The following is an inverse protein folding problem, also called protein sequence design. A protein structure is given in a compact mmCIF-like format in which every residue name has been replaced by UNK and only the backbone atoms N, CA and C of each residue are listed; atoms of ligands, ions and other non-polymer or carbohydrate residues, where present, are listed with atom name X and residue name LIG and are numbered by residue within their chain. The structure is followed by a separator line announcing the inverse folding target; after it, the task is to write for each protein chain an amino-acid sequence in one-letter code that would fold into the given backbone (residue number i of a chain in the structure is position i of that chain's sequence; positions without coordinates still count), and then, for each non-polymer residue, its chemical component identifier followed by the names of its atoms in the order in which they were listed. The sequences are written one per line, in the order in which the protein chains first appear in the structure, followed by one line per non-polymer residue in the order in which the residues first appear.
data_IF_962483900378
#
_entry.id   IF_962483900378
#
_cell.length_a   1.000
_cell.length_b   1.000
_cell.length_c   1.000
_cell.angle_alpha   90.00
_cell.angle_beta   90.00
_cell.angle_gamma   90.00
#
_symmetry.space_group_name_H-M   'P 1'
#
loop_
_entity.id
_entity.type
_entity.pdbx_description
1 polymer ?
#
# COMPACT_ATOMS: atom_id res chain seq x y z
N UNK A 1 -4.98 1.48 29.20
CA UNK A 1 -5.63 2.71 29.53
C UNK A 1 -5.99 3.53 27.86
N UNK A 2 -7.53 3.36 27.73
CA UNK A 2 -7.65 3.94 26.62
C UNK A 2 -7.65 5.85 26.22
N UNK A 3 -6.82 6.34 25.79
CA UNK A 3 -6.34 7.68 25.72
C UNK A 3 -7.08 8.38 24.39
N UNK A 4 -8.07 7.66 23.75
CA UNK A 4 -9.06 8.62 22.76
C UNK A 4 -10.39 8.92 23.57
N UNK A 5 -10.59 8.56 24.57
CA UNK A 5 -11.67 9.19 25.89
C UNK A 5 -11.44 10.98 25.39
N UNK A 6 -11.02 12.03 24.59
CA UNK A 6 -10.72 13.05 24.94
C UNK A 6 -10.38 13.79 23.54
N UNK A 7 -10.94 12.92 22.34
CA UNK A 7 -10.97 13.52 20.76
C UNK A 7 -11.76 14.31 20.39
N UNK A 8 -12.11 15.70 20.37
CA UNK A 8 -12.59 16.22 19.96
C UNK A 8 -13.06 15.82 18.54
N UNK A 9 -13.91 15.22 18.20
CA UNK A 9 -14.12 14.55 16.93
C UNK A 9 -14.90 16.17 15.46
N UNK A 10 -15.51 17.17 15.88
CA UNK A 10 -15.51 18.27 15.20
C UNK A 10 -17.39 17.14 14.71
N UNK A 11 -17.86 18.04 13.53
CA UNK A 11 -19.38 17.61 13.02
C UNK A 11 -18.60 16.16 12.07
N UNK A 12 -19.53 15.35 11.74
CA UNK A 12 -18.97 14.25 11.23
C UNK A 12 -18.60 14.25 9.42
N UNK A 13 -19.17 15.44 8.99
CA UNK A 13 -18.96 16.34 7.73
C UNK A 13 -17.79 16.75 7.60
N UNK A 14 -17.09 17.00 8.87
CA UNK A 14 -15.48 17.64 8.83
C UNK A 14 -14.49 16.22 8.82
N UNK A 15 -14.61 14.97 8.66
CA UNK A 15 -14.17 14.16 9.27
C UNK A 15 -13.19 13.56 7.77
N UNK A 16 -11.67 14.23 7.35
CA UNK A 16 -11.12 13.95 6.13
C UNK A 16 -10.34 12.31 6.62
N UNK A 17 -10.75 11.60 5.75
CA UNK A 17 -9.52 10.47 6.61
C UNK A 17 -8.77 10.07 5.44
N UNK A 18 -8.27 11.33 4.20
CA UNK A 18 -7.10 11.30 3.45
C UNK A 18 -6.22 12.53 4.21
N UNK A 19 -6.42 12.87 5.58
CA UNK A 19 -5.51 13.50 6.85
C UNK A 19 -4.11 12.64 7.22
N UNK A 20 -3.03 12.80 6.47
CA UNK A 20 -1.67 12.25 7.08
C UNK A 20 -1.83 12.03 8.75
N UNK A 21 -2.28 13.45 9.13
CA UNK A 21 -1.89 13.30 10.58
C UNK A 21 -2.78 12.64 11.69
N UNK A 22 -3.72 11.90 11.28
CA UNK A 22 -4.44 11.14 11.78
C UNK A 22 -4.11 9.90 11.84
N UNK A 23 -2.81 9.61 10.93
CA UNK A 23 -2.31 8.49 10.81
C UNK A 23 -1.18 8.40 11.97
N UNK A 24 -0.20 9.82 11.56
CA UNK A 24 1.08 10.14 12.13
C UNK A 24 0.63 9.87 13.92
N UNK A 25 -0.22 10.61 14.14
CA UNK A 25 -0.67 11.13 15.43
C UNK A 25 -1.37 9.89 16.11
N UNK A 26 -1.47 8.60 15.53
CA UNK A 26 -2.23 7.21 15.37
C UNK A 26 -4.29 7.93 16.39
N UNK A 27 -4.31 8.58 16.05
CA UNK A 27 -6.34 8.86 16.04
C UNK A 27 -7.04 8.25 15.39
N UNK A 28 -6.17 8.02 14.05
CA UNK A 28 -7.95 7.09 12.98
C UNK A 28 -8.32 6.40 13.34
N UNK A 29 -8.45 5.60 14.73
CA UNK A 29 -9.40 4.36 14.83
C UNK A 29 -10.41 4.98 15.41
N UNK A 30 -10.52 6.13 15.96
CA UNK A 30 -11.80 6.66 16.38
C UNK A 30 -12.81 7.39 15.24
N UNK A 31 -11.50 8.03 14.12
CA UNK A 31 -12.40 8.52 13.18
C UNK A 31 -13.59 7.71 12.43
N UNK A 32 -12.72 6.36 12.18
CA UNK A 32 -12.91 5.19 11.43
C UNK A 32 -14.14 4.54 12.34
N UNK A 33 -14.25 4.32 13.48
CA UNK A 33 -15.76 3.96 14.31
C UNK A 33 -16.34 5.00 14.46
N UNK A 34 -16.43 6.05 13.96
CA UNK A 34 -17.43 6.92 14.17
C UNK A 34 -17.81 7.14 12.61
N UNK A 35 -17.09 7.06 11.48
CA UNK A 35 -17.82 7.28 10.12
C UNK A 35 -18.08 5.31 10.45
N UNK A 36 -17.73 4.20 10.96
CA UNK A 36 -18.60 2.98 10.53
C UNK A 36 -20.44 3.00 11.25
N UNK A 37 -20.15 4.02 12.30
CA UNK A 37 -21.67 3.77 12.87
C UNK A 37 -22.79 5.18 12.63
N UNK A 38 -22.18 5.96 12.25
CA UNK A 38 -22.80 7.60 11.76
C UNK A 38 -23.11 7.89 10.41
N UNK A 39 -22.02 7.68 9.51
CA UNK A 39 -21.49 7.87 8.47
C UNK A 39 -20.63 6.98 7.28
N UNK A 40 -21.35 5.17 7.27
CA UNK A 40 -20.44 4.65 6.42
C UNK A 40 -19.83 4.42 5.23
N UNK A 41 -20.75 5.25 4.31
CA UNK A 41 -20.09 5.64 2.83
C UNK A 41 -19.99 7.14 3.03
N UNK A 42 -18.75 7.95 3.80
CA UNK A 42 -18.28 9.07 3.64
C UNK A 42 -17.75 10.06 2.68
N UNK A 43 -18.30 11.23 2.27
CA UNK A 43 -18.16 12.02 1.04
C UNK A 43 -17.01 13.08 2.10
N UNK A 44 -15.45 13.21 0.92
CA UNK A 44 -14.19 13.94 1.14
C UNK A 44 -14.32 14.48 -0.01
N UNK A 45 -14.35 15.86 -0.05
CA UNK A 45 -13.70 16.92 -0.87
C UNK A 45 -12.39 17.64 -0.46
N UNK A 46 -11.18 17.77 -0.47
CA UNK A 46 -9.93 18.43 -0.68
C UNK A 46 -9.31 18.60 -1.57
N UNK A 47 -8.36 20.06 -1.37
CA UNK A 47 -7.21 20.39 -2.71
C UNK A 47 -6.11 19.36 -3.06
N UNK A 48 -6.02 18.48 -1.95
CA UNK A 48 -4.70 17.27 -2.51
C UNK A 48 -5.50 16.22 -3.18
N UNK A 49 -6.35 15.70 -2.77
CA UNK A 49 -6.91 14.77 -3.60
C UNK A 49 -8.11 14.54 -4.22
N UNK A 50 -8.64 15.86 -4.06
CA UNK A 50 -9.99 16.04 -5.15
C UNK A 50 -11.16 15.78 -4.18
N UNK A 51 -11.98 14.92 -4.87
CA UNK A 51 -13.53 14.59 -4.17
C UNK A 51 -12.99 13.01 -4.29
N UNK A 52 -13.90 12.56 -3.45
CA UNK A 52 -14.19 10.78 -3.36
C UNK A 52 -14.79 10.29 -1.82
N UNK A 53 -15.60 9.04 -1.77
CA UNK A 53 -16.43 8.40 -1.17
C UNK A 53 -15.48 7.23 -0.26
N UNK A 54 -15.41 7.42 1.18
CA UNK A 54 -14.61 6.55 2.09
C UNK A 54 -15.55 5.57 2.21
N UNK A 55 -15.77 4.02 2.18
CA UNK A 55 -16.48 3.32 2.69
C UNK A 55 -15.87 2.18 3.68
N UNK A 56 -16.41 2.15 4.94
CA UNK A 56 -16.09 1.77 6.11
C UNK A 56 -16.53 1.17 6.96
N UNK A 57 -17.81 0.19 6.06
CA UNK A 57 -18.36 -1.22 6.82
C UNK A 57 -17.77 -2.17 5.75
N UNK A 58 -17.19 -3.49 6.82
CA UNK A 58 -16.99 -4.58 5.77
C UNK A 58 -17.74 -4.89 4.88
N UNK A 59 -19.10 -4.91 5.10
CA UNK A 59 -19.98 -5.50 3.86
C UNK A 59 -20.35 -4.49 3.25
N UNK A 60 -20.02 -3.07 3.29
CA UNK A 60 -20.21 -2.53 1.69
C UNK A 60 -18.83 -2.70 1.28
N UNK A 61 -17.95 -2.41 1.82
CA UNK A 61 -16.46 -2.52 1.40
C UNK A 61 -16.51 -3.98 0.24
N UNK A 62 -16.92 -5.00 1.09
CA UNK A 62 -17.08 -6.36 -0.08
C UNK A 62 -17.75 -6.23 -1.03
N UNK A 63 -18.95 -5.26 -0.92
CA UNK A 63 -19.97 -5.40 -2.47
C UNK A 63 -19.43 -4.37 -3.12
N UNK A 64 -18.80 -3.36 -2.62
CA UNK A 64 -18.00 -2.68 -3.82
C UNK A 64 -16.61 -3.18 -4.38
N UNK A 65 -15.82 -3.82 -3.55
CA UNK A 65 -14.55 -4.54 -4.02
C UNK A 65 -15.28 -6.11 -5.29
N UNK A 66 -16.08 -6.52 -4.92
CA UNK A 66 -16.65 -7.69 -5.43
C UNK A 66 -17.52 -7.66 -6.67
N UNK A 67 -17.96 -6.41 -7.08
CA UNK A 67 -18.66 -6.11 -7.89
C UNK A 67 -18.14 -4.46 -9.19
N UNK A 68 -17.13 -5.55 -9.79
CA UNK A 68 -16.23 -4.71 -11.14
C UNK A 68 -17.52 -4.63 -12.39
N UNK A 69 -18.85 -4.64 -12.18
CA UNK A 69 -19.21 -4.33 -13.00
C UNK A 69 -19.65 -3.24 -12.62
N UNK A 70 -20.11 -2.79 -11.52
CA UNK A 70 -20.45 -0.83 -11.09
C UNK A 70 -19.36 -0.38 -10.89
N UNK A 71 -18.30 -1.06 -10.10
CA UNK A 71 -16.66 -0.46 -9.75
C UNK A 71 -15.59 -0.98 -10.42
N UNK A 72 -15.06 0.66 -11.13
CA UNK A 72 -13.82 0.60 -12.24
C UNK A 72 -12.84 0.43 -11.41
N UNK A 73 -11.85 -0.58 -11.45
CA UNK A 73 -10.49 -0.04 -10.95
C UNK A 73 -9.22 0.71 -12.01
N UNK A 74 -10.45 1.05 -12.66
CA UNK A 74 -9.29 2.44 -13.73
C UNK A 74 -9.56 3.41 -13.29
N UNK A 75 -8.73 4.79 -13.35
CA UNK A 75 -7.35 4.37 -13.88
C UNK A 75 -6.61 4.15 -13.14
N UNK A 76 -6.52 4.08 -11.58
CA UNK A 76 -6.00 4.41 -10.49
C UNK A 76 -6.33 3.82 -9.19
N UNK A 77 -5.41 3.12 -8.26
CA UNK A 77 -5.61 2.20 -7.02
C UNK A 77 -5.54 3.21 -6.30
N UNK A 78 -4.93 4.23 -6.14
CA UNK A 78 -4.98 5.47 -5.15
C UNK A 78 -6.15 6.72 -5.65
N UNK A 79 -6.29 7.47 -4.44
CA UNK A 79 -6.87 8.31 -4.33
C UNK A 79 -6.56 9.77 -4.79
N UNK A 80 -6.99 10.56 -5.96
CA UNK A 80 -6.90 11.80 -6.15
C UNK A 80 -6.82 11.77 -8.03
N UNK A 81 -6.89 12.98 -7.90
CA UNK A 81 -7.28 13.27 -10.10
C UNK A 81 -5.70 13.61 -10.55
N UNK A 82 -5.54 12.55 -11.90
CA UNK A 82 -4.27 12.62 -12.15
C UNK A 82 -4.47 13.17 -13.05
N UNK A 83 -5.30 14.09 -13.77
CA UNK A 83 -5.43 14.84 -15.08
C UNK A 83 -5.10 13.90 -16.23
N UNK A 84 -4.50 14.87 -16.98
CA UNK A 84 -3.85 14.33 -18.00
C UNK A 84 -2.50 13.40 -18.08
N UNK A 85 -1.67 13.37 -16.68
CA UNK A 85 -0.89 12.48 -16.74
C UNK A 85 -1.29 11.28 -15.92
N UNK A 86 -1.18 10.22 -17.15
CA UNK A 86 -1.60 8.55 -16.85
C UNK A 86 -0.46 7.93 -16.00
N UNK A 87 -1.43 7.34 -15.39
CA UNK A 87 -0.45 6.49 -14.75
C UNK A 87 0.23 5.51 -15.35
N UNK A 88 1.39 5.22 -14.62
CA UNK A 88 2.15 3.81 -15.55
C UNK A 88 0.82 2.69 -15.25
N UNK A 89 1.13 2.31 -16.16
CA UNK A 89 -0.20 0.71 -16.46
C UNK A 89 0.05 -0.79 -15.91
N UNK A 90 -1.04 -0.49 -14.47
CA UNK A 90 -0.66 -2.13 -13.71
C UNK A 90 -1.77 -2.88 -14.07
N UNK A 91 -2.43 -4.35 -14.24
CA UNK A 91 -3.09 -4.69 -14.26
C UNK A 91 -4.43 -4.96 -12.87
N UNK A 92 -3.34 -4.31 -11.48
CA UNK A 92 -4.41 -3.93 -11.03
C UNK A 92 -5.46 -2.25 -10.68
N UNK A 93 -5.06 -2.23 -11.76
CA UNK A 93 -5.77 -1.04 -12.13
C UNK A 93 -6.30 -0.77 -13.55
N UNK A 94 -6.62 -2.08 -13.97
CA UNK A 94 -7.24 -2.40 -14.68
C UNK A 94 -8.83 -2.82 -14.71
N UNK A 95 -9.10 -3.15 -15.48
CA UNK A 95 -10.83 -4.27 -16.06
C UNK A 95 -10.57 -4.89 -16.37
N UNK A 96 -11.59 -5.90 -16.33
CA UNK A 96 -11.58 -7.28 -17.39
C UNK A 96 -12.39 -6.71 -18.43
N UNK A 97 -11.75 -7.41 -19.52
CA UNK A 97 -10.61 -8.76 -20.05
C UNK A 97 -9.20 -8.36 -19.52
N UNK A 98 -8.89 -6.96 -19.80
CA UNK A 98 -7.17 -6.77 -19.90
C UNK A 98 -7.01 -7.46 -18.55
N UNK A 99 -7.46 -7.06 -17.41
CA UNK A 99 -7.08 -7.68 -15.98
C UNK A 99 -6.93 -9.10 -15.44
N UNK A 100 -7.80 -9.53 -16.11
CA UNK A 100 -7.73 -11.19 -16.47
C UNK A 100 -6.84 -11.93 -17.24
N UNK A 101 -6.39 -11.33 -18.45
CA UNK A 101 -5.46 -11.38 -19.40
C UNK A 101 -3.83 -11.44 -18.82
N UNK A 102 -3.98 -10.03 -18.01
CA UNK A 102 -2.45 -10.05 -17.60
C UNK A 102 -1.75 -10.75 -16.16
N UNK A 103 -3.36 -10.79 -15.55
CA UNK A 103 -3.10 -11.71 -13.99
C UNK A 103 -2.97 -13.37 -14.48
N UNK A 104 -3.39 -13.72 -15.21
CA UNK A 104 -3.29 -15.10 -15.77
C UNK A 104 -2.00 -15.58 -15.90
N UNK A 105 -1.75 -14.35 -16.70
CA UNK A 105 0.72 -15.10 -16.44
C UNK A 105 1.12 -14.90 -15.63
N UNK A 106 1.02 -14.17 -14.59
CA UNK A 106 1.25 -13.73 -13.57
C UNK A 106 1.28 -14.65 -12.15
N UNK A 107 -0.12 -15.21 -12.21
CA UNK A 107 -0.63 -15.75 -11.26
C UNK A 107 0.11 -17.44 -11.26
N UNK A 108 0.49 -17.93 -11.89
CA UNK A 108 1.47 -19.29 -11.60
C UNK A 108 2.34 -19.48 -11.16
N UNK A 109 3.25 -18.18 -10.98
CA UNK A 109 4.43 -17.48 -10.06
C UNK A 109 4.25 -17.79 -8.66
N UNK A 110 3.26 -17.23 -8.03
CA UNK A 110 2.61 -17.27 -6.71
C UNK A 110 1.50 -18.26 -6.18
N UNK A 111 1.58 -19.32 -7.39
CA UNK A 111 0.61 -20.44 -6.47
C UNK A 111 1.72 -21.44 -5.85
N UNK A 112 0.50 -22.07 -4.94
CA UNK A 112 0.83 -22.53 -3.60
C UNK A 112 1.92 -23.93 -4.24
N UNK A 113 1.87 -24.44 -5.39
CA UNK A 113 2.62 -25.38 -5.51
C UNK A 113 4.02 -24.89 -6.19
N UNK A 114 4.53 -23.57 -6.33
CA UNK A 114 5.74 -22.77 -6.67
C UNK A 114 5.96 -22.42 -5.34
N UNK A 115 5.44 -21.85 -4.29
CA UNK A 115 5.54 -21.27 -3.17
C UNK A 115 6.13 -22.42 -2.04
N UNK A 116 5.64 -23.50 -2.19
CA UNK A 116 6.28 -24.93 -1.45
C UNK A 116 7.59 -25.28 -2.22
N UNK A 117 7.65 -24.93 -3.05
CA UNK A 117 9.41 -25.65 -3.51
C UNK A 117 10.38 -24.13 -3.09
N UNK A 118 9.39 -23.26 -2.81
CA UNK A 118 10.61 -22.00 -2.31
C UNK A 118 10.62 -22.33 -0.82
N UNK A 119 10.41 -22.92 -0.37
CA UNK A 119 10.06 -23.05 1.23
C UNK A 119 11.39 -23.52 1.81
N UNK A 120 12.41 -24.44 1.00
CA UNK A 120 13.62 -24.33 1.72
C UNK A 120 14.68 -23.55 1.85
N UNK A 121 14.54 -22.75 0.23
CA UNK A 121 14.90 -21.33 -0.30
C UNK A 121 14.55 -19.94 1.17
N UNK A 122 13.09 -20.04 1.04
CA UNK A 122 13.00 -18.97 2.21
C UNK A 122 13.48 -19.63 3.57
N UNK A 123 13.30 -20.47 4.17
CA UNK A 123 14.17 -20.86 5.34
C UNK A 123 15.42 -20.95 5.69
N UNK A 124 16.05 -20.93 4.67
CA UNK A 124 17.84 -20.77 4.61
C UNK A 124 18.01 -19.47 4.57
N UNK A 125 17.14 -18.23 3.89
CA UNK A 125 17.09 -16.80 4.12
C UNK A 125 17.20 -16.39 5.14
N UNK A 126 15.85 -16.78 5.97
CA UNK A 126 15.37 -16.31 7.11
C UNK A 126 16.62 -16.98 8.66
N UNK A 127 16.86 -17.93 8.42
CA UNK A 127 18.25 -18.64 9.65
C UNK A 127 19.55 -17.55 9.11
N UNK A 128 20.04 -17.22 7.92
CA UNK A 128 21.21 -16.95 7.53
C UNK A 128 21.07 -15.42 7.76
N UNK A 129 19.88 -14.66 8.05
CA UNK A 129 19.13 -13.52 8.45
C UNK A 129 19.33 -13.32 9.63
N UNK A 130 18.94 -14.19 10.44
CA UNK A 130 18.65 -14.24 12.38
C UNK A 130 19.70 -14.37 12.76
N UNK A 131 20.67 -15.20 12.36
CA UNK A 131 22.11 -15.34 12.20
C UNK A 131 22.69 -14.58 12.18
N UNK A 132 22.88 -12.98 11.78
CA UNK A 132 23.55 -11.93 11.23
C UNK A 132 23.01 -10.83 12.19
N UNK A 133 21.90 -11.26 12.89
CA UNK A 133 21.15 -10.05 13.46
C UNK A 133 22.12 -9.50 15.24
N UNK A 134 21.81 -8.40 15.15
CA UNK A 134 22.90 -7.90 16.88
C UNK A 134 22.52 -8.47 17.87
N UNK A 135 23.40 -9.47 19.00
CA UNK A 135 23.15 -10.07 19.75
C UNK A 135 23.45 -9.44 21.25
N UNK A 136 22.28 -9.16 22.29
CA UNK A 136 22.49 -8.15 23.69
C UNK A 136 22.57 -6.44 23.30
N UNK A 137 22.08 -6.06 22.13
CA UNK A 137 21.77 -4.55 21.43
C UNK A 137 20.78 -4.44 20.76
N UNK A 138 20.07 -3.05 21.28
CA UNK A 138 19.04 -2.43 20.07
C UNK A 138 19.26 -2.77 18.90
N UNK A 139 18.22 -3.29 17.80
CA UNK A 139 18.18 -3.12 16.52
C UNK A 139 16.71 -2.59 15.91
N UNK A 140 17.02 -1.80 14.60
CA UNK A 140 15.33 -2.15 13.53
C UNK A 140 15.47 -2.94 13.13
N UNK A 141 13.86 -3.67 13.68
CA UNK A 141 13.72 -4.72 13.17
C UNK A 141 13.37 -4.89 11.52
N UNK A 142 12.68 -3.47 11.26
CA UNK A 142 11.94 -3.31 9.98
C UNK A 142 13.16 -3.51 8.91
N UNK A 143 14.15 -2.91 9.14
CA UNK A 143 15.09 -3.06 8.17
C UNK A 143 16.16 -4.01 8.13
N UNK A 144 16.01 -4.88 9.00
CA UNK A 144 17.07 -5.88 9.10
C UNK A 144 16.57 -7.13 8.57
N UNK A 145 14.88 -6.85 9.39
CA UNK A 145 14.25 -8.78 8.86
C UNK A 145 12.94 -8.06 8.08
N UNK A 146 12.03 -7.52 8.16
CA UNK A 146 11.36 -6.92 7.41
C UNK A 146 11.21 -6.83 5.60
N UNK A 147 11.76 -5.24 5.28
CA UNK A 147 12.60 -5.09 4.19
C UNK A 147 13.15 -6.08 3.63
N UNK A 148 14.51 -6.65 4.41
CA UNK A 148 15.48 -7.37 3.89
C UNK A 148 15.19 -8.62 3.55
N UNK A 149 14.31 -9.50 4.03
CA UNK A 149 13.80 -10.80 3.86
C UNK A 149 12.41 -10.65 2.40
N UNK A 150 11.89 -9.46 2.44
CA UNK A 150 10.59 -9.13 1.85
C UNK A 150 11.50 -8.98 0.15
N UNK A 151 12.63 -8.35 0.02
CA UNK A 151 13.43 -7.58 -0.97
C UNK A 151 13.84 -8.79 -1.70
N UNK A 152 14.79 -9.71 -0.63
CA UNK A 152 15.33 -11.28 -1.31
C UNK A 152 14.41 -12.31 -1.58
N UNK A 153 13.15 -12.14 -1.35
CA UNK A 153 12.44 -12.64 -2.07
C UNK A 153 11.78 -12.18 -3.25
N UNK A 154 11.41 -11.16 -3.05
CA UNK A 154 11.06 -10.09 -4.50
C UNK A 154 12.07 -10.25 -5.55
N UNK A 155 13.26 -10.42 -5.09
CA UNK A 155 14.35 -10.41 -6.10
C UNK A 155 14.24 -11.60 -7.13
N UNK A 156 13.90 -12.51 -5.83
CA UNK A 156 14.13 -14.37 -6.83
C UNK A 156 12.89 -14.62 -7.25
N UNK A 157 11.32 -13.77 -6.70
CA UNK A 157 10.42 -14.33 -7.65
C UNK A 157 10.52 -13.47 -9.08
N UNK A 158 11.14 -12.40 -9.52
CA UNK A 158 10.99 -11.78 -10.24
C UNK A 158 12.75 -12.06 -11.28
N UNK A 159 13.47 -13.30 -10.61
CA UNK A 159 14.47 -12.93 -11.78
C UNK A 159 15.57 -12.12 -11.59
N UNK A 160 15.33 -11.17 -10.67
CA UNK A 160 16.09 -9.54 -10.25
C UNK A 160 17.65 -9.99 -10.13
N UNK A 161 18.76 -9.30 -10.50
CA UNK A 161 19.99 -9.46 -10.21
C UNK A 161 19.83 -9.24 -8.68
N UNK A 162 20.74 -10.55 -7.62
CA UNK A 162 20.61 -10.24 -6.32
C UNK A 162 21.60 -8.90 -5.32
N UNK A 163 22.75 -8.82 -6.43
CA UNK A 163 23.07 -7.78 -5.79
C UNK A 163 22.39 -6.32 -6.18
N UNK A 164 21.81 -6.51 -6.69
CA UNK A 164 20.53 -5.22 -7.13
C UNK A 164 19.46 -4.89 -6.50
N UNK A 165 18.93 -6.00 -5.88
CA UNK A 165 17.69 -5.77 -5.15
C UNK A 165 17.40 -5.35 -4.06
N UNK A 166 18.43 -4.18 -3.59
CA UNK A 166 18.12 -3.21 -2.80
C UNK A 166 17.40 -2.02 -3.61
N UNK A 167 17.02 -2.01 -4.82
CA UNK A 167 16.97 -1.11 -5.89
C UNK A 167 15.29 -1.17 -6.10
N UNK A 168 14.95 -2.56 -5.43
CA UNK A 168 12.98 -2.83 -5.39
C UNK A 168 13.15 -1.89 -4.37
N UNK A 169 13.36 -2.14 -3.02
CA UNK A 169 12.97 -1.47 -2.05
C UNK A 169 12.65 0.41 -2.14
N UNK A 170 13.76 0.82 -2.93
CA UNK A 170 14.33 2.01 -3.13
C UNK A 170 13.06 2.32 -4.18
N UNK A 171 12.55 1.69 -5.11
CA UNK A 171 11.74 2.07 -6.49
C UNK A 171 10.17 2.03 -5.60
N UNK A 172 10.27 0.85 -4.75
CA UNK A 172 8.96 1.16 -3.94
C UNK A 172 8.43 2.16 -3.27
N UNK A 173 9.35 2.90 -2.38
CA UNK A 173 9.55 3.80 -1.81
C UNK A 173 9.35 5.00 -2.24
N UNK A 174 10.22 5.21 -3.61
CA UNK A 174 9.84 6.40 -4.56
C UNK A 174 8.73 6.64 -5.23
N UNK A 175 7.90 5.32 -5.58
CA UNK A 175 6.59 5.36 -6.07
C UNK A 175 5.33 5.17 -4.87
N UNK A 176 5.73 5.04 -3.96
CA UNK A 176 4.73 5.04 -2.89
C UNK A 176 4.52 6.38 -2.56
N UNK A 177 5.71 7.33 -2.27
CA UNK A 177 5.94 8.88 -1.66
C UNK A 177 4.57 9.63 -2.27
N UNK A 178 3.89 10.23 -1.52
CA UNK A 178 3.22 11.70 -1.54
C UNK A 178 4.55 13.18 -1.48
N UNK A 179 4.97 13.39 -2.50
CA UNK A 179 5.37 14.72 -2.40
C UNK A 179 6.02 15.80 -1.34
N UNK A 180 4.00 15.67 -1.64
CA UNK A 180 3.81 17.00 -0.25
C UNK A 180 3.79 16.60 1.15
N UNK A 181 4.07 15.05 1.37
CA UNK A 181 3.82 14.45 2.81
C UNK A 181 5.25 14.27 2.87
N UNK A 182 6.05 14.20 1.97
CA UNK A 182 7.71 13.14 2.08
C UNK A 182 8.53 14.81 2.52
N UNK A 183 8.17 15.63 2.71
CA UNK A 183 9.07 17.06 2.30
C UNK A 183 10.26 17.08 1.53
N UNK A 184 9.81 15.72 0.77
CA UNK A 184 11.26 16.60 -0.51
C UNK A 184 10.25 17.48 -1.68
N UNK A 185 11.07 18.05 -2.31
CA UNK A 185 10.53 18.51 -3.53
C UNK A 185 10.26 17.40 -5.12
N UNK A 186 10.46 16.13 -4.34
CA UNK A 186 9.51 14.73 -5.68
C UNK A 186 8.81 15.48 -6.51
N UNK A 187 9.80 16.10 -7.43
CA UNK A 187 9.05 16.44 -8.94
C UNK A 187 8.91 14.88 -9.50
N UNK A 188 8.21 14.90 -10.55
CA UNK A 188 7.55 13.96 -10.97
C UNK A 188 8.93 13.42 -11.81
N UNK A 189 10.29 13.99 -11.88
CA UNK A 189 11.38 14.06 -12.86
C UNK A 189 11.88 13.28 -11.45
N UNK A 190 12.17 13.63 -10.49
CA UNK A 190 12.71 12.60 -9.65
C UNK A 190 12.37 11.32 -9.52
N UNK A 191 11.05 10.91 -9.70
CA UNK A 191 10.42 9.60 -9.42
C UNK A 191 10.55 8.73 -11.02
N UNK A 192 10.74 9.93 -12.01
CA UNK A 192 10.43 9.02 -13.49
C UNK A 192 12.08 9.01 -13.63
N UNK A 193 12.52 9.50 -13.18
CA UNK A 193 14.70 9.16 -13.24
C UNK A 193 15.10 7.86 -12.52
N UNK A 194 14.06 7.37 -10.82
CA UNK A 194 14.65 6.62 -10.16
C UNK A 194 13.96 5.09 -10.39
N UNK A 195 12.48 5.26 -11.44
CA UNK A 195 12.30 4.30 -12.35
C UNK A 195 12.85 3.64 -13.86
#
# INVERSE_FOLDING_TARGET
MNTLSHLSLGATADIDVSDPHIYLNDTWPAYFERLRREDPVHFTSNELFGSFWSVTRYDDIVAVDSNHDAFSSEPAITIGDYGDDVPVEQFIAMDPPRHDMQRAVVQPVVAPKNLGQMESLIRGRVTEMFDALPVGEPFDWVSNVSVNLTTQMLATIFGFPFEDRSKLTYWSDMGAAIPEIAGGDGSVDERTQAL
#
